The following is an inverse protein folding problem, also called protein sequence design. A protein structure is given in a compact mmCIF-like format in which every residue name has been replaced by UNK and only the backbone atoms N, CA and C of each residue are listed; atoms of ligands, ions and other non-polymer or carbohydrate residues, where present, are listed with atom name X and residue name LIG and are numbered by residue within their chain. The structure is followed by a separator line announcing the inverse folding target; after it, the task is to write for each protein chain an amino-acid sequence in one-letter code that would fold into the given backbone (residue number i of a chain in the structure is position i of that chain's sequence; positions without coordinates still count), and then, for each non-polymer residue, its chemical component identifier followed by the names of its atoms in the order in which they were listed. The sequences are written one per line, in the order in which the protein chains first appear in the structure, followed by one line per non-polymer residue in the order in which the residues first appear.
data_IF_975281809760
#
_entry.id   IF_975281809760
#
_cell.length_a   1.000
_cell.length_b   1.000
_cell.length_c   1.000
_cell.angle_alpha   90.00
_cell.angle_beta   90.00
_cell.angle_gamma   90.00
#
_symmetry.space_group_name_H-M   'P 1'
#
loop_
_entity.id
_entity.type
_entity.pdbx_description
1 polymer ?
#
# COMPACT_ATOMS: atom_id res chain seq x y z
N UNK A 1 -27.22 -44.74 -27.16
CA UNK A 1 -26.96 -46.25 -27.02
C UNK A 1 -26.03 -46.45 -28.79
N UNK A 2 -24.80 -46.72 -28.28
CA UNK A 2 -24.01 -47.25 -29.70
C UNK A 2 -23.60 -46.61 -30.73
N UNK A 3 -21.99 -45.76 -31.11
CA UNK A 3 -21.11 -46.95 -31.34
C UNK A 3 -21.28 -46.53 -33.05
N UNK A 4 -19.89 -45.93 -33.27
CA UNK A 4 -18.99 -46.06 -34.74
C UNK A 4 -19.48 -46.37 -36.31
N UNK A 5 -19.22 -45.50 -36.92
CA UNK A 5 -17.79 -46.12 -37.74
C UNK A 5 -17.09 -45.38 -38.32
N UNK A 6 -15.46 -45.24 -38.61
CA UNK A 6 -14.62 -45.04 -39.20
C UNK A 6 -14.83 -45.51 -40.96
N UNK A 7 -13.72 -45.40 -41.14
CA UNK A 7 -12.97 -46.03 -42.29
C UNK A 7 -11.53 -45.89 -42.12
N UNK A 8 -10.69 -46.51 -41.82
CA UNK A 8 -9.28 -45.77 -41.85
C UNK A 8 -8.63 -46.85 -43.30
N UNK A 9 -7.26 -46.44 -43.89
CA UNK A 9 -6.51 -46.89 -45.09
C UNK A 9 -5.26 -47.26 -44.24
N UNK A 10 -4.66 -48.71 -43.64
CA UNK A 10 -3.47 -48.83 -43.59
C UNK A 10 -2.13 -49.33 -44.83
N UNK A 11 -0.77 -48.88 -44.72
CA UNK A 11 0.30 -50.01 -44.85
C UNK A 11 1.69 -49.55 -44.56
N UNK A 12 2.21 -49.95 -44.08
CA UNK A 12 3.48 -50.99 -43.41
C UNK A 12 4.74 -49.91 -43.49
N UNK A 13 4.97 -49.75 -42.15
CA UNK A 13 6.18 -50.38 -41.30
C UNK A 13 7.72 -49.94 -42.05
N UNK A 14 8.63 -49.81 -41.12
CA UNK A 14 9.98 -49.69 -41.16
C UNK A 14 10.15 -48.84 -40.29
N UNK A 15 11.11 -49.32 -38.51
CA UNK A 15 11.77 -48.47 -37.70
C UNK A 15 13.25 -48.35 -38.55
N UNK A 16 14.21 -47.46 -38.27
CA UNK A 16 15.29 -47.95 -37.34
C UNK A 16 15.37 -46.31 -36.16
N UNK A 17 16.22 -47.23 -35.17
CA UNK A 17 17.37 -46.82 -34.00
C UNK A 17 16.73 -45.18 -33.60
N UNK A 18 17.12 -45.10 -32.34
CA UNK A 18 17.13 -44.03 -31.54
C UNK A 18 18.53 -43.72 -31.08
N UNK A 19 18.61 -42.68 -31.23
CA UNK A 19 19.96 -42.32 -29.93
C UNK A 19 19.18 -41.67 -28.88
N UNK A 20 20.25 -42.30 -27.90
CA UNK A 20 20.06 -42.36 -26.80
C UNK A 20 20.31 -40.69 -26.10
N UNK A 21 19.74 -39.93 -24.60
CA UNK A 21 20.33 -39.17 -24.18
C UNK A 21 20.20 -37.63 -24.57
N UNK A 22 19.10 -37.09 -24.37
CA UNK A 22 18.44 -35.67 -24.27
C UNK A 22 18.31 -36.06 -22.02
N UNK A 23 19.12 -35.83 -21.68
CA UNK A 23 18.94 -35.23 -20.21
C UNK A 23 18.02 -34.37 -20.28
N UNK A 24 16.48 -35.12 -19.69
CA UNK A 24 15.46 -33.80 -19.11
C UNK A 24 15.79 -33.39 -17.67
N UNK A 25 16.25 -31.92 -17.86
CA UNK A 25 16.73 -31.15 -17.81
C UNK A 25 15.37 -31.03 -16.49
N UNK A 26 14.61 -31.63 -15.43
CA UNK A 26 13.65 -31.59 -14.84
C UNK A 26 13.67 -29.64 -14.59
N UNK A 27 12.43 -29.31 -14.98
CA UNK A 27 11.94 -27.90 -14.69
C UNK A 27 11.98 -27.65 -13.52
N UNK A 28 12.66 -26.94 -12.76
CA UNK A 28 12.32 -27.11 -11.25
C UNK A 28 11.03 -25.53 -11.19
N UNK A 29 9.90 -26.77 -10.29
CA UNK A 29 8.74 -25.17 -10.13
C UNK A 29 9.16 -24.45 -9.36
N UNK A 30 8.97 -23.51 -9.78
CA UNK A 30 9.73 -22.23 -8.44
C UNK A 30 8.72 -21.99 -7.88
N UNK A 31 8.55 -22.66 -6.58
CA UNK A 31 7.32 -22.02 -5.74
C UNK A 31 8.17 -20.84 -4.74
N UNK A 32 7.38 -19.80 -4.53
CA UNK A 32 7.56 -18.94 -3.86
C UNK A 32 6.65 -18.83 -2.63
N UNK A 33 6.94 -18.21 -1.37
CA UNK A 33 6.04 -18.52 -0.25
C UNK A 33 6.09 -16.91 0.03
N UNK A 34 5.37 -15.82 0.19
CA UNK A 34 5.61 -14.96 0.66
C UNK A 34 5.34 -14.02 1.70
N UNK A 35 5.10 -13.77 3.22
CA UNK A 35 4.70 -13.32 4.37
C UNK A 35 4.27 -11.59 4.08
N UNK A 36 2.74 -11.50 4.05
CA UNK A 36 2.55 -9.51 4.10
C UNK A 36 3.06 -8.91 4.91
N UNK A 37 3.81 -8.05 4.78
CA UNK A 37 4.12 -6.78 5.41
C UNK A 37 3.54 -5.77 4.97
N UNK A 38 3.30 -5.17 6.48
CA UNK A 38 1.77 -3.91 5.80
C UNK A 38 2.81 -2.55 6.20
N UNK A 39 3.63 -2.81 6.43
CA UNK A 39 4.74 -1.68 7.57
C UNK A 39 5.99 -1.82 6.87
N UNK A 40 6.66 -0.45 6.36
CA UNK A 40 7.96 -0.47 6.40
C UNK A 40 8.55 0.24 6.59
N UNK A 41 9.56 0.57 7.06
CA UNK A 41 10.62 1.98 7.79
C UNK A 41 10.82 2.94 6.63
N UNK A 42 11.01 3.99 6.68
CA UNK A 42 11.86 5.23 5.87
C UNK A 42 12.91 4.85 5.39
N UNK A 43 13.80 3.91 6.02
CA UNK A 43 14.65 3.77 5.13
C UNK A 43 14.60 2.57 4.38
N UNK A 44 13.78 0.84 4.41
CA UNK A 44 13.01 0.47 3.35
C UNK A 44 12.40 0.96 1.97
N UNK A 45 11.29 2.15 2.69
CA UNK A 45 10.96 2.88 1.66
C UNK A 45 11.46 3.33 0.64
N UNK A 46 12.72 3.96 0.89
CA UNK A 46 13.96 4.41 0.29
C UNK A 46 14.53 4.11 -0.57
N UNK A 47 15.11 2.85 -0.10
CA UNK A 47 15.39 1.72 -1.00
C UNK A 47 14.81 1.26 -2.12
N UNK A 48 13.60 0.60 -1.76
CA UNK A 48 12.43 0.27 -2.86
C UNK A 48 12.27 1.42 -3.63
N UNK A 49 11.73 2.72 -3.15
CA UNK A 49 12.22 4.12 -4.16
C UNK A 49 13.67 3.72 -5.29
N UNK A 50 14.83 3.40 -4.70
CA UNK A 50 15.43 3.76 -5.33
C UNK A 50 15.61 2.43 -6.64
N UNK A 51 15.30 1.91 -6.02
CA UNK A 51 14.78 0.42 -7.16
C UNK A 51 14.40 0.62 -8.42
N UNK A 52 13.02 1.17 -8.21
CA UNK A 52 11.79 1.51 -9.04
C UNK A 52 11.43 2.51 -9.70
N UNK A 53 12.11 3.70 -8.69
CA UNK A 53 12.11 5.54 -9.53
C UNK A 53 13.13 5.95 -9.79
N UNK A 54 13.97 5.95 -10.82
CA UNK A 54 14.97 6.25 -11.61
C UNK A 54 15.40 7.77 -10.91
N UNK A 55 16.49 8.51 -10.52
CA UNK A 55 17.29 9.16 -9.54
C UNK A 55 16.30 10.47 -10.43
N UNK A 56 16.69 10.94 -11.38
CA UNK A 56 16.08 11.66 -12.68
C UNK A 56 14.50 11.91 -12.42
N UNK A 57 13.65 11.11 -12.22
CA UNK A 57 12.47 11.36 -12.19
C UNK A 57 11.70 11.22 -10.79
N UNK A 58 12.52 11.38 -9.32
CA UNK A 58 12.02 11.71 -8.33
C UNK A 58 11.61 13.01 -7.83
N UNK A 59 11.57 14.07 -8.40
CA UNK A 59 10.50 14.87 -8.66
C UNK A 59 9.49 15.10 -8.78
N UNK A 60 9.80 14.50 -10.43
CA UNK A 60 8.81 14.26 -11.11
C UNK A 60 7.21 13.35 -10.69
N UNK A 61 8.23 12.50 -10.00
CA UNK A 61 7.26 11.00 -9.13
C UNK A 61 6.25 11.91 -8.05
N UNK A 62 6.83 12.83 -7.18
CA UNK A 62 6.55 13.37 -6.18
C UNK A 62 5.09 14.49 -6.44
N UNK A 63 5.77 15.26 -7.77
CA UNK A 63 4.77 16.06 -8.46
C UNK A 63 3.41 15.54 -8.50
N UNK A 64 3.74 14.27 -9.55
CA UNK A 64 2.74 13.63 -10.29
C UNK A 64 2.22 12.79 -9.13
N UNK A 65 2.84 12.43 -7.88
CA UNK A 65 1.90 11.85 -6.78
C UNK A 65 0.62 13.00 -6.23
N UNK A 66 0.94 14.13 -6.72
CA UNK A 66 -0.01 14.83 -5.62
C UNK A 66 -1.04 15.39 -6.86
N UNK A 67 -0.17 15.36 -7.77
CA UNK A 67 -1.65 15.67 -8.97
C UNK A 67 -2.81 14.68 -8.92
N UNK A 68 -2.07 13.55 -9.23
CA UNK A 68 -3.01 12.04 -8.69
C UNK A 68 -3.61 12.05 -7.64
N UNK A 69 -3.38 12.59 -6.46
CA UNK A 69 -4.22 12.60 -5.33
C UNK A 69 -5.24 13.88 -5.41
N UNK A 70 -4.71 14.75 -5.58
CA UNK A 70 -6.39 15.78 -6.40
C UNK A 70 -7.12 15.41 -7.44
N UNK A 71 -6.34 15.01 -8.57
CA UNK A 71 -7.75 13.79 -9.63
C UNK A 71 -8.19 12.91 -8.64
N UNK A 72 -7.89 11.92 -7.64
CA UNK A 72 -8.20 11.43 -7.45
C UNK A 72 -9.84 11.85 -5.89
N UNK A 73 -8.95 12.69 -5.34
CA UNK A 73 -10.15 13.73 -4.31
C UNK A 73 -11.32 13.75 -5.29
N UNK A 74 -11.30 14.80 -6.55
CA UNK A 74 -11.98 15.26 -7.36
C UNK A 74 -13.12 13.73 -7.62
N UNK A 75 -12.52 12.40 -8.05
CA UNK A 75 -13.22 11.34 -8.48
C UNK A 75 -14.05 11.03 -7.15
N UNK A 76 -13.68 11.10 -6.00
CA UNK A 76 -14.13 10.27 -4.99
C UNK A 76 -15.46 11.62 -4.71
N UNK A 77 -15.21 12.43 -4.79
CA UNK A 77 -16.47 13.73 -4.30
C UNK A 77 -16.91 13.55 -5.66
N UNK A 78 -17.65 13.02 -6.68
CA UNK A 78 -18.19 12.90 -8.12
C UNK A 78 -18.57 11.28 -7.57
N UNK A 79 -17.84 10.29 -7.21
CA UNK A 79 -18.70 9.36 -7.22
C UNK A 79 -19.13 9.52 -5.78
N UNK A 80 -19.14 10.32 -4.71
CA UNK A 80 -19.45 10.52 -3.45
C UNK A 80 -18.74 8.96 -2.66
N UNK A 81 -18.16 8.57 -2.93
CA UNK A 81 -17.20 7.64 -1.51
C UNK A 81 -16.77 8.50 -0.61
N UNK A 82 -16.60 7.55 0.46
CA UNK A 82 -16.37 8.08 1.32
C UNK A 82 -14.86 8.50 1.69
N UNK A 83 -13.99 8.71 2.73
CA UNK A 83 -12.93 9.53 2.69
C UNK A 83 -11.66 8.32 2.87
N UNK A 84 -12.35 7.38 3.77
CA UNK A 84 -11.76 5.91 3.65
C UNK A 84 -11.00 4.89 2.38
N UNK A 85 -12.58 5.49 1.43
CA UNK A 85 -11.79 4.47 0.18
C UNK A 85 -11.01 5.69 -0.38
N UNK A 86 -10.65 6.84 -0.38
CA UNK A 86 -9.35 8.14 -0.41
C UNK A 86 -8.33 7.34 -0.47
N UNK A 87 -8.23 7.18 0.93
CA UNK A 87 -7.13 6.48 2.29
C UNK A 87 -6.50 5.08 1.12
N UNK A 88 -7.48 4.34 1.43
CA UNK A 88 -6.86 3.15 1.05
C UNK A 88 -6.48 2.92 -0.87
N UNK A 89 -7.37 3.70 -1.74
CA UNK A 89 -6.54 4.00 -2.71
C UNK A 89 -5.70 4.67 -3.04
N UNK A 90 -5.13 5.56 -1.96
CA UNK A 90 -3.56 6.60 -1.93
C UNK A 90 -2.20 5.37 -1.16
N UNK A 91 -3.09 4.67 -0.23
CA UNK A 91 -2.40 3.73 0.25
C UNK A 91 -2.11 2.53 -1.12
N UNK A 92 -2.41 2.57 -1.58
CA UNK A 92 -2.49 1.02 -2.85
C UNK A 92 -1.41 1.84 -4.01
N UNK A 93 -1.79 2.70 -4.28
CA UNK A 93 -1.05 3.64 -5.11
C UNK A 93 0.36 3.61 -5.14
N UNK A 94 0.39 4.17 -3.73
CA UNK A 94 2.02 4.12 -2.88
C UNK A 94 2.51 3.05 -2.75
N UNK A 95 1.67 2.08 -2.57
CA UNK A 95 2.56 0.59 -2.58
C UNK A 95 2.55 -0.29 -3.89
N UNK A 96 2.27 0.22 -4.77
CA UNK A 96 2.20 -0.23 -6.08
C UNK A 96 3.47 0.57 -6.81
N UNK A 97 3.88 1.98 -6.69
CA UNK A 97 5.12 1.90 -6.81
C UNK A 97 6.69 1.66 -6.07
N UNK A 98 6.41 0.87 -4.80
CA UNK A 98 7.61 0.25 -3.97
C UNK A 98 8.03 -0.77 -4.89
N UNK A 99 7.09 -1.25 -5.89
CA UNK A 99 7.68 -2.83 -6.57
C UNK A 99 7.12 -3.15 -7.97
N UNK A 100 6.95 -1.39 -8.66
CA UNK A 100 7.12 -1.67 -10.08
C UNK A 100 7.37 0.36 -10.92
N UNK A 101 8.17 -0.12 -11.68
CA UNK A 101 8.60 0.93 -12.36
C UNK A 101 8.16 2.15 -12.60
N UNK A 102 8.11 3.49 -11.72
CA UNK A 102 7.63 4.39 -12.14
C UNK A 102 7.91 4.91 -13.69
N UNK A 103 6.75 5.75 -14.53
CA UNK A 103 6.95 6.27 -16.10
C UNK A 103 6.05 7.21 -15.90
N UNK A 104 6.94 8.37 -16.71
CA UNK A 104 5.99 9.57 -17.28
C UNK A 104 4.94 9.08 -18.29
N UNK A 105 3.28 9.40 -18.40
CA UNK A 105 2.43 9.02 -19.12
C UNK A 105 2.91 10.07 -20.64
N UNK A 106 3.72 9.43 -21.45
CA UNK A 106 4.36 10.76 -22.76
C UNK A 106 2.89 11.23 -23.85
N UNK A 107 1.73 10.57 -23.51
CA UNK A 107 0.26 10.92 -23.83
C UNK A 107 -0.36 10.85 -22.91
N UNK A 108 -1.48 11.72 -23.32
CA UNK A 108 -2.97 11.42 -22.34
C UNK A 108 -3.57 10.36 -22.58
N UNK A 109 -3.02 9.60 -23.79
CA UNK A 109 -4.17 8.34 -23.87
C UNK A 109 -2.98 7.01 -24.08
N UNK A 110 -1.78 7.21 -22.91
CA UNK A 110 -1.08 6.39 -22.94
C UNK A 110 -1.65 5.58 -21.89
N UNK A 111 -2.52 3.94 -21.94
CA UNK A 111 -2.67 3.27 -21.01
C UNK A 111 -1.92 2.43 -20.26
N UNK A 112 -0.60 1.99 -20.83
CA UNK A 112 0.30 0.92 -19.91
C UNK A 112 1.25 1.93 -19.40
N UNK A 113 1.32 1.41 -17.77
CA UNK A 113 2.10 1.99 -16.98
C UNK A 113 1.92 3.30 -17.25
N UNK A 114 0.72 4.30 -17.29
CA UNK A 114 0.29 5.67 -16.64
C UNK A 114 -0.24 5.69 -15.44
N UNK A 115 0.56 6.68 -14.65
CA UNK A 115 -0.04 7.13 -13.66
C UNK A 115 -1.68 6.93 -13.41
N UNK A 116 -2.44 7.50 -14.14
CA UNK A 116 -3.52 7.95 -14.34
C UNK A 116 -4.30 6.25 -14.30
N UNK A 117 -3.67 5.25 -14.93
CA UNK A 117 -4.89 4.41 -15.24
C UNK A 117 -4.41 3.08 -13.55
N UNK A 118 -3.04 2.99 -13.01
CA UNK A 118 -2.67 2.95 -12.02
C UNK A 118 -3.91 3.23 -10.93
N UNK A 119 -3.69 4.86 -11.22
CA UNK A 119 -4.77 5.39 -9.89
C UNK A 119 -6.14 5.31 -9.71
N UNK A 120 -6.99 5.04 -11.32
CA UNK A 120 -8.08 4.48 -11.47
C UNK A 120 -8.36 2.95 -10.85
N UNK A 121 -7.27 1.76 -11.63
CA UNK A 121 -7.00 0.79 -10.84
C UNK A 121 -6.99 0.57 -8.93
N UNK A 122 -6.53 1.52 -8.64
CA UNK A 122 -6.28 1.54 -7.03
C UNK A 122 -7.83 2.05 -6.44
N UNK A 123 -8.46 2.67 -7.23
CA UNK A 123 -9.09 3.70 -6.70
C UNK A 123 -10.40 2.46 -7.08
N UNK A 124 -10.69 1.52 -7.77
CA UNK A 124 -11.57 0.54 -8.29
C UNK A 124 -11.26 -0.94 -7.09
N UNK A 125 -10.02 -1.44 -6.90
CA UNK A 125 -10.00 -2.32 -6.10
C UNK A 125 -10.43 -1.36 -4.79
N UNK A 126 -10.09 -0.35 -4.37
CA UNK A 126 -9.94 -0.09 -2.59
C UNK A 126 -12.05 -0.01 -2.63
N UNK A 127 -12.57 0.35 -3.77
CA UNK A 127 -14.50 0.63 -3.52
C UNK A 127 -14.51 -0.87 -3.79
N UNK A 128 -13.88 -2.23 -3.81
CA UNK A 128 -14.42 -3.19 -3.66
C UNK A 128 -14.13 -3.62 -2.10
N UNK A 129 -12.61 -3.44 -1.49
CA UNK A 129 -12.44 -3.67 0.09
C UNK A 129 -12.85 -3.10 1.09
N UNK A 130 -13.22 -1.34 0.50
CA UNK A 130 -14.09 -1.06 1.59
C UNK A 130 -15.76 -0.83 1.68
N UNK A 131 -16.42 -2.12 1.32
CA UNK A 131 -17.95 -2.07 0.80
C UNK A 131 -18.38 -0.85 0.27
N UNK A 132 -18.05 -0.38 -0.79
CA UNK A 132 -18.28 1.04 -1.45
C UNK A 132 -18.41 0.65 -3.18
N UNK A 133 -18.87 -0.91 -3.32
CA UNK A 133 -18.78 -0.83 -4.87
C UNK A 133 -19.46 -0.06 -6.12
N UNK A 134 -18.78 0.22 -6.96
CA UNK A 134 -19.21 0.53 -8.00
C UNK A 134 -18.86 -0.27 -9.63
N UNK A 135 -19.97 0.03 -10.65
CA UNK A 135 -19.56 -0.12 -11.61
C UNK A 135 -18.60 -0.19 -12.39
N UNK A 136 -17.13 -1.10 -12.77
CA UNK A 136 -15.86 -0.54 -13.21
C UNK A 136 -16.34 0.82 -14.44
N UNK A 137 -17.09 0.13 -15.72
CA UNK A 137 -17.69 1.74 -16.55
C UNK A 137 -17.64 3.30 -15.86
N UNK A 138 -18.58 3.14 -14.70
CA UNK A 138 -18.91 4.51 -14.27
C UNK A 138 -17.93 4.88 -13.80
N UNK A 139 -16.90 4.13 -12.71
CA UNK A 139 -15.37 4.94 -12.71
C UNK A 139 -14.70 5.07 -13.78
N UNK A 140 -14.38 4.77 -14.87
CA UNK A 140 -13.88 4.81 -15.56
C UNK A 140 -14.40 6.11 -16.39
N UNK A 141 -15.69 6.22 -16.69
CA UNK A 141 -16.54 7.43 -17.27
C UNK A 141 -15.95 9.01 -16.06
N UNK A 142 -16.18 8.29 -15.01
CA UNK A 142 -16.06 9.91 -14.32
C UNK A 142 -14.81 10.28 -14.15
N UNK A 143 -13.85 9.37 -13.89
CA UNK A 143 -12.05 9.70 -14.32
C UNK A 143 -11.75 9.97 -15.90
N UNK A 144 -12.20 9.63 -16.49
CA UNK A 144 -11.84 9.86 -18.10
C UNK A 144 -12.24 11.05 -18.22
N UNK A 145 -13.91 11.46 -17.52
CA UNK A 145 -14.29 13.07 -17.87
C UNK A 145 -13.67 13.78 -17.49
N UNK A 146 -12.99 13.70 -15.90
CA UNK A 146 -11.76 14.67 -15.12
C UNK A 146 -10.59 14.42 -16.24
N UNK A 147 -10.60 14.12 -16.97
CA UNK A 147 -9.10 14.27 -17.49
C UNK A 147 -9.39 14.54 -19.17
N UNK A 148 -10.43 15.14 -19.62
CA UNK A 148 -10.41 15.36 -20.87
C UNK A 148 -10.46 14.36 -22.07
N UNK A 149 -10.68 13.01 -21.60
CA UNK A 149 -9.94 12.33 -22.60
C UNK A 149 -11.94 11.65 -23.33
N UNK A 150 -12.08 11.28 -24.74
CA UNK A 150 -13.38 10.95 -25.32
C UNK A 150 -13.11 9.68 -25.52
N UNK A 151 -13.41 8.75 -24.59
CA UNK A 151 -13.71 7.31 -24.27
C UNK A 151 -14.10 6.82 -25.85
N UNK A 152 -14.67 7.24 -26.57
CA UNK A 152 -15.19 6.39 -27.92
C UNK A 152 -14.28 6.72 -28.75
N UNK A 153 -13.31 7.75 -28.51
CA UNK A 153 -11.79 7.46 -29.29
C UNK A 153 -11.61 5.84 -29.61
N UNK A 154 -11.37 5.82 -30.95
CA UNK A 154 -10.94 4.24 -31.29
C UNK A 154 -9.41 4.44 -31.47
N UNK A 155 -8.49 3.44 -31.03
CA UNK A 155 -7.55 3.11 -31.01
C UNK A 155 -7.10 1.88 -31.70
N UNK A 156 -6.35 2.25 -32.98
CA UNK A 156 -5.74 0.87 -33.51
C UNK A 156 -5.19 0.13 -32.82
N UNK A 157 -5.61 -1.30 -32.38
CA UNK A 157 -4.45 -2.70 -31.87
C UNK A 157 -4.99 -3.77 -32.89
N UNK A 158 -3.66 -4.37 -33.28
CA UNK A 158 -3.46 -5.46 -34.00
C UNK A 158 -4.78 -4.91 -35.67
N UNK A 159 -4.27 -4.13 -35.86
CA UNK A 159 -5.59 -3.89 -37.03
C UNK A 159 -6.92 -3.51 -37.37
N UNK A 160 -7.52 -3.49 -35.55
CA UNK A 160 -9.08 -3.66 -35.59
C UNK A 160 -8.73 -2.10 -34.34
N UNK A 161 -9.74 -1.54 -34.79
CA UNK A 161 -9.61 0.25 -34.03
C UNK A 161 -10.96 -0.93 -32.86
N UNK A 162 -10.23 -0.11 -31.52
CA UNK A 162 -11.22 -0.85 -30.46
C UNK A 162 -11.13 0.88 -29.36
N UNK A 163 -12.53 0.89 -29.00
CA UNK A 163 -12.81 1.90 -28.46
C UNK A 163 -11.75 2.09 -27.15
N UNK A 164 -11.48 3.42 -26.73
CA UNK A 164 -9.95 3.49 -25.58
C UNK A 164 -10.28 3.08 -24.35
N UNK A 165 -12.35 3.31 -24.40
CA UNK A 165 -12.47 2.86 -22.49
C UNK A 165 -12.09 0.87 -22.59
N UNK A 166 -12.39 0.29 -23.83
CA UNK A 166 -12.49 -1.23 -23.55
C UNK A 166 -11.09 -1.25 -23.43
N UNK A 167 -9.87 -1.11 -23.73
CA UNK A 167 -8.44 -1.30 -23.72
C UNK A 167 -7.93 -1.01 -22.57
N UNK A 168 -8.45 0.32 -21.70
CA UNK A 168 -8.33 0.45 -20.38
C UNK A 168 -8.85 0.15 -19.73
N UNK A 169 -10.40 -0.44 -20.03
CA UNK A 169 -10.25 -1.94 -18.80
C UNK A 169 -10.05 -2.98 -18.52
N UNK A 170 -9.31 -3.27 -19.96
CA UNK A 170 -8.62 -4.68 -20.08
C UNK A 170 -7.13 -4.49 -19.58
N UNK A 171 -6.68 -3.09 -19.30
CA UNK A 171 -5.29 -2.74 -18.59
C UNK A 171 -5.29 -2.57 -17.23
N UNK A 172 -6.91 -2.01 -16.56
CA UNK A 172 -7.52 -1.90 -14.90
C UNK A 172 -7.64 -3.37 -14.47
N UNK A 173 -8.02 -4.60 -15.38
CA UNK A 173 -8.16 -5.70 -14.89
C UNK A 173 -6.81 -6.49 -14.82
N UNK A 174 -5.91 -6.47 -15.50
CA UNK A 174 -4.49 -6.70 -15.68
C UNK A 174 -3.36 -5.72 -14.53
N UNK A 175 -3.54 -4.78 -14.23
CA UNK A 175 -2.79 -3.89 -13.33
C UNK A 175 -3.82 -4.07 -11.88
N UNK A 176 -5.27 -4.67 -11.93
CA UNK A 176 -5.71 -4.79 -10.14
C UNK A 176 -4.77 -6.46 -9.83
N UNK A 177 -4.87 -7.25 -11.03
CA UNK A 177 -4.16 -8.70 -10.41
C UNK A 177 -2.60 -8.76 -9.83
N UNK A 178 -1.83 -7.70 -10.84
CA UNK A 178 -0.76 -7.36 -10.32
C UNK A 178 -0.62 -6.16 -8.57
N UNK A 179 -1.32 -5.62 -8.64
CA UNK A 179 -1.93 -5.04 -7.21
C UNK A 179 -2.05 -5.80 -6.25
N UNK A 180 -3.42 -6.47 -6.65
CA UNK A 180 -3.01 -7.97 -5.52
C UNK A 180 -2.27 -8.78 -4.89
N UNK A 181 -1.09 -9.26 -5.80
CA UNK A 181 -0.37 -10.19 -5.76
C UNK A 181 1.10 -8.79 -4.89
N UNK A 182 0.87 -7.42 -4.98
CA UNK A 182 2.06 -6.31 -4.24
C UNK A 182 1.47 -6.40 -2.58
N UNK A 183 0.34 -6.14 -2.69
CA UNK A 183 -0.52 -6.49 -1.80
C UNK A 183 -0.18 -7.85 -0.56
N UNK A 184 -0.42 -8.71 -1.45
CA UNK A 184 0.22 -10.18 -0.74
C UNK A 184 -1.59 -10.46 -0.40
N UNK A 185 -2.56 -9.86 -1.39
CA UNK A 185 -3.63 -10.31 -0.67
C UNK A 185 -3.91 -10.05 0.78
N UNK A 186 -3.21 -9.30 1.25
CA UNK A 186 -3.28 -8.50 2.88
C UNK A 186 -4.66 -7.36 2.36
N UNK A 187 -6.00 -7.89 3.08
CA UNK A 187 -6.90 -6.76 2.56
C UNK A 187 -6.95 -6.35 4.26
N UNK A 188 -6.02 -6.90 5.51
CA UNK A 188 -6.77 -6.42 6.65
C UNK A 188 -6.09 -4.96 6.61
N UNK A 189 -5.94 -4.26 5.85
CA UNK A 189 -6.13 -2.66 5.90
C UNK A 189 -7.06 -2.09 5.18
N UNK A 190 -8.08 -3.15 5.05
CA UNK A 190 -9.05 -2.63 4.32
C UNK A 190 -10.29 -3.28 5.61
N UNK A 191 -11.77 -2.72 5.52
CA UNK A 191 -12.89 -3.20 6.39
C UNK A 191 -11.89 -4.94 6.72
N UNK A 192 -11.94 -5.85 7.69
CA UNK A 192 -12.05 -6.82 8.09
C UNK A 192 -13.28 -6.65 9.04
N UNK A 193 -14.55 -7.12 8.76
CA UNK A 193 -15.78 -7.16 9.48
C UNK A 193 -15.78 -7.44 10.98
N UNK A 194 -14.38 -7.82 11.99
CA UNK A 194 -14.49 -7.57 12.92
C UNK A 194 -13.69 -6.37 13.81
N UNK A 195 -13.29 -5.38 12.82
CA UNK A 195 -12.41 -4.33 13.50
C UNK A 195 -11.93 -3.35 12.17
N UNK A 196 -12.98 -2.55 11.47
CA UNK A 196 -12.85 -1.32 10.74
C UNK A 196 -11.47 -0.70 11.34
N UNK A 197 -10.36 -0.83 11.06
CA UNK A 197 -9.11 0.52 11.43
C UNK A 197 -8.67 1.02 10.18
N UNK A 198 -9.73 1.83 10.11
CA UNK A 198 -9.42 3.31 9.75
C UNK A 198 -8.81 4.49 10.34
N UNK A 199 -7.99 5.48 9.98
CA UNK A 199 -7.03 6.80 10.82
C UNK A 199 -8.54 7.74 11.17
N UNK A 200 -9.69 7.47 10.38
CA UNK A 200 -10.55 8.48 10.40
C UNK A 200 -11.96 8.43 11.97
N UNK A 201 -11.78 6.86 11.54
CA UNK A 201 -13.01 6.37 12.50
C UNK A 201 -12.33 6.14 13.93
N UNK A 202 -11.14 5.39 14.08
CA UNK A 202 -10.28 5.90 15.26
C UNK A 202 -10.16 7.07 15.90
N UNK A 203 -9.51 8.09 15.35
CA UNK A 203 -9.71 9.61 15.54
C UNK A 203 -10.89 9.45 16.25
N UNK A 204 -12.18 9.90 15.32
CA UNK A 204 -13.43 10.33 16.02
C UNK A 204 -13.97 9.16 17.63
N UNK A 205 -13.14 8.42 17.70
CA UNK A 205 -13.46 7.06 19.11
C UNK A 205 -12.35 8.10 19.83
N UNK A 206 -11.18 8.28 19.89
CA UNK A 206 -10.01 8.94 20.75
C UNK A 206 -10.90 10.02 21.34
N UNK A 207 -11.46 10.84 20.11
CA UNK A 207 -11.43 12.02 20.01
C UNK A 207 -13.01 12.16 21.29
N UNK A 208 -13.83 11.18 20.95
CA UNK A 208 -14.86 11.02 22.03
C UNK A 208 -14.43 10.54 23.57
N UNK A 209 -13.80 9.02 23.29
CA UNK A 209 -13.14 9.02 24.49
C UNK A 209 -12.22 10.30 25.51
N UNK A 210 -11.50 11.09 24.94
CA UNK A 210 -11.22 12.25 25.63
C UNK A 210 -11.68 13.34 26.15
N UNK A 211 -13.25 13.69 25.36
CA UNK A 211 -13.78 14.17 25.27
C UNK A 211 -13.58 15.49 24.66
N UNK A 212 -13.03 15.79 23.83
CA UNK A 212 -12.72 16.96 22.90
C UNK A 212 -13.40 17.83 22.25
N UNK A 213 -13.81 18.64 21.95
CA UNK A 213 -14.78 19.88 21.49
C UNK A 213 -15.11 19.67 19.87
N UNK A 214 -15.94 20.02 19.67
CA UNK A 214 -15.86 20.08 17.74
C UNK A 214 -15.08 20.14 17.00
N UNK A 215 -14.38 21.65 17.48
CA UNK A 215 -13.42 22.42 17.20
C UNK A 215 -12.26 21.70 16.78
N UNK A 216 -11.42 21.35 18.05
CA UNK A 216 -10.57 20.23 17.94
C UNK A 216 -10.12 19.07 16.92
N UNK A 217 -11.77 18.52 16.98
CA UNK A 217 -12.18 17.56 16.88
C UNK A 217 -12.15 17.53 15.23
N UNK A 218 -12.35 18.48 14.57
CA UNK A 218 -12.44 18.81 13.13
C UNK A 218 -11.09 19.15 12.69
N UNK A 219 -10.24 20.28 13.45
CA UNK A 219 -8.50 20.39 13.50
C UNK A 219 -8.25 18.67 13.02
N UNK A 220 -8.62 17.78 14.04
CA UNK A 220 -7.60 16.52 13.72
C UNK A 220 -8.52 15.72 12.70
N UNK A 221 -9.66 16.06 11.95
CA UNK A 221 -9.95 15.47 10.94
C UNK A 221 -9.40 16.05 9.41
N UNK A 222 -9.33 17.11 9.52
CA UNK A 222 -8.63 18.12 8.29
C UNK A 222 -6.94 17.60 8.23
N UNK A 223 -5.96 17.63 9.42
CA UNK A 223 -5.16 16.56 9.60
C UNK A 223 -5.17 15.49 8.76
N UNK A 224 -6.08 14.36 9.19
CA UNK A 224 -5.89 13.20 8.66
C UNK A 224 -6.52 13.32 6.98
N UNK A 225 -6.82 14.60 6.70
CA UNK A 225 -7.26 14.58 5.45
C UNK A 225 -5.62 14.82 4.46
N UNK A 226 -5.41 15.32 4.85
CA UNK A 226 -3.97 15.97 4.49
C UNK A 226 -3.04 15.14 4.14
N UNK A 227 -2.59 13.93 5.66
CA UNK A 227 -1.86 13.02 5.59
C UNK A 227 -2.09 11.68 4.47
N UNK A 228 -3.17 11.57 4.48
CA UNK A 228 -3.81 10.78 3.32
C UNK A 228 -2.91 10.71 1.75
N UNK A 229 -2.21 11.96 1.19
CA UNK A 229 -1.13 11.91 -0.05
C UNK A 229 0.49 11.12 0.61
N UNK A 230 0.32 11.32 2.10
CA UNK A 230 1.55 10.48 2.89
C UNK A 230 1.85 8.87 2.35
N UNK A 231 3.29 8.63 2.61
CA UNK A 231 3.24 7.63 2.92
C UNK A 231 3.50 7.08 3.90
N UNK A 232 3.03 7.74 5.37
CA UNK A 232 2.79 7.38 6.70
C UNK A 232 2.17 6.19 6.88
N UNK A 233 0.73 5.83 6.25
CA UNK A 233 0.41 5.16 6.12
C UNK A 233 1.02 3.61 5.58
N UNK A 234 2.31 3.72 5.22
CA UNK A 234 2.90 2.21 4.95
C UNK A 234 3.98 2.45 6.34
N UNK A 235 3.77 3.35 7.26
CA UNK A 235 5.11 3.17 7.88
C UNK A 235 4.50 3.10 9.41
N UNK A 236 3.21 3.58 9.71
CA UNK A 236 3.03 3.76 11.21
C UNK A 236 1.61 2.86 10.87
N UNK A 237 0.95 1.99 11.94
CA UNK A 237 -0.10 1.75 12.22
C UNK A 237 -1.36 2.41 12.17
N UNK A 238 -2.24 2.44 12.16
CA UNK A 238 -3.62 3.59 11.84
C UNK A 238 -4.10 4.52 13.35
N UNK A 239 -4.04 3.85 14.34
CA UNK A 239 -4.26 3.96 15.49
C UNK A 239 -2.68 4.75 16.13
N UNK A 240 -1.58 4.50 15.74
CA UNK A 240 -0.50 5.20 16.56
C UNK A 240 -0.80 6.77 15.79
N UNK A 241 -1.24 6.81 14.55
CA UNK A 241 -1.37 8.09 13.55
C UNK A 241 -2.86 8.80 14.33
N UNK A 242 -3.97 8.04 14.55
CA UNK A 242 -4.73 9.10 15.03
C UNK A 242 -4.56 10.14 16.43
N UNK A 243 -3.96 9.07 17.32
CA UNK A 243 -3.18 9.59 18.85
C UNK A 243 -2.05 10.66 18.41
N UNK A 244 -0.91 10.08 17.21
CA UNK A 244 -0.13 11.83 17.07
C UNK A 244 -1.05 12.94 16.34
N UNK A 245 -1.82 12.53 15.39
CA UNK A 245 -3.49 13.70 14.97
C UNK A 245 -3.44 14.34 15.97
N UNK A 246 -4.05 14.01 16.96
CA UNK A 246 -4.65 13.91 18.37
C UNK A 246 -3.81 14.94 19.00
N UNK A 247 -2.66 14.63 19.71
CA UNK A 247 -1.87 15.23 20.36
C UNK A 247 -0.60 16.33 19.27
N UNK A 248 -0.77 16.51 18.23
CA UNK A 248 -0.46 17.81 17.64
C UNK A 248 -1.56 18.75 17.46
N UNK A 249 -2.79 18.24 17.46
CA UNK A 249 -4.18 19.39 17.36
C UNK A 249 -4.35 19.63 18.75
N UNK A 250 -4.01 19.26 19.64
CA UNK A 250 -4.06 19.50 21.30
C UNK A 250 -3.01 20.70 21.47
N UNK A 251 -1.85 20.23 20.90
CA UNK A 251 -0.38 21.05 21.29
C UNK A 251 -0.74 22.46 20.23
N UNK A 252 -1.57 22.20 19.13
CA UNK A 252 -1.35 23.28 17.95
C UNK A 252 -2.39 24.74 18.93
N UNK A 253 -3.26 23.98 19.39
CA UNK A 253 -5.02 24.72 19.93
C UNK A 253 -5.38 25.70 19.00
N UNK A 254 -5.43 26.24 17.86
CA UNK A 254 -5.57 27.45 17.21
C UNK A 254 -7.01 28.06 17.64
N UNK A 255 -6.88 29.28 18.19
CA UNK A 255 -7.70 30.31 18.58
C UNK A 255 -8.92 30.56 17.60
N UNK A 256 -8.20 30.65 16.49
CA UNK A 256 -9.61 31.34 15.16
C UNK A 256 -9.45 30.35 13.86
N UNK A 257 -10.65 29.10 13.92
CA UNK A 257 -10.75 28.15 12.77
C UNK A 257 -12.29 28.99 11.82
N UNK A 258 -11.99 29.15 11.06
CA UNK A 258 -13.33 29.10 10.01
C UNK A 258 -14.46 27.64 9.84
N UNK A 259 -15.06 27.83 10.86
CA UNK A 259 -15.69 26.24 10.78
C UNK A 259 -17.39 26.97 10.73
N UNK A 260 -18.45 25.86 9.87
CA UNK A 260 -19.65 26.65 9.73
C UNK A 260 -20.48 26.49 10.81
N UNK A 261 -20.03 25.54 11.80
CA UNK A 261 -20.65 25.57 12.97
C UNK A 261 -19.46 26.61 14.18
N UNK A 262 -20.23 27.77 14.62
CA UNK A 262 -19.73 28.08 15.91
C UNK A 262 -20.28 27.34 17.45
N UNK A 263 -19.61 27.02 17.67
CA UNK A 263 -19.65 26.59 19.29
C UNK A 263 -19.52 28.09 20.02
N UNK A 264 -20.75 28.09 21.17
CA UNK A 264 -21.25 29.04 21.74
C UNK A 264 -20.22 29.56 22.97
N UNK A 265 -19.32 30.45 22.93
CA UNK A 265 -18.72 31.04 23.76
C UNK A 265 -17.85 29.92 24.80
N UNK A 266 -17.10 29.16 24.37
CA UNK A 266 -16.86 28.23 25.72
C UNK A 266 -15.48 29.14 26.67
N UNK A 267 -15.62 29.70 27.67
CA UNK A 267 -14.57 29.77 28.79
C UNK A 267 -12.79 29.64 27.74
N UNK A 268 -12.18 30.26 27.19
CA UNK A 268 -10.96 29.85 26.74
C UNK A 268 -10.13 29.43 27.91
N UNK A 269 -9.99 29.55 28.93
CA UNK A 269 -9.28 29.49 30.12
C UNK A 269 -9.68 27.75 30.64
N UNK A 270 -10.87 27.69 30.62
CA UNK A 270 -11.31 26.41 30.86
C UNK A 270 -10.65 25.03 29.46
N UNK A 271 -10.83 25.75 28.73
CA UNK A 271 -10.23 24.58 27.62
C UNK A 271 -8.80 24.59 27.00
N UNK A 272 -7.91 25.48 27.84
CA UNK A 272 -6.48 25.29 27.88
C UNK A 272 -6.61 24.74 29.10
N UNK A 273 -7.32 24.62 30.19
CA UNK A 273 -6.99 23.61 31.19
C UNK A 273 -7.27 22.04 31.06
N UNK A 274 -8.17 22.03 30.65
CA UNK A 274 -8.83 21.01 30.20
C UNK A 274 -7.62 19.97 29.15
N UNK A 275 -6.77 20.88 28.09
CA UNK A 275 -6.27 20.27 27.27
C UNK A 275 -4.66 20.03 27.71
N UNK A 276 -4.61 20.76 28.99
CA UNK A 276 -3.43 20.19 29.60
C UNK A 276 -3.13 19.02 30.61
N UNK A 277 -4.52 19.02 31.02
CA UNK A 277 -4.48 18.31 32.03
C UNK A 277 -4.88 16.23 31.03
N UNK A 278 -5.67 16.44 29.86
CA UNK A 278 -5.61 15.66 29.41
C UNK A 278 -4.09 15.16 28.34
N UNK A 279 -2.97 16.26 27.60
CA UNK A 279 -1.87 15.84 27.86
C UNK A 279 -1.02 15.25 28.95
N UNK A 280 -1.18 15.40 29.74
CA UNK A 280 -0.82 14.90 30.89
C UNK A 280 -0.64 13.96 31.16
N UNK A 281 -2.05 13.19 31.03
CA UNK A 281 -3.02 11.92 31.88
C UNK A 281 -2.80 11.18 30.61
N UNK A 282 -2.75 11.60 29.64
CA UNK A 282 -2.51 10.45 28.40
C UNK A 282 -1.15 9.40 28.20
N UNK A 283 -1.82 8.46 28.40
CA UNK A 283 -0.78 7.17 28.38
C UNK A 283 -1.18 6.30 27.18
N UNK A 284 0.24 6.50 26.20
CA UNK A 284 -0.19 5.69 25.08
C UNK A 284 -0.53 3.82 25.36
N UNK A 285 -0.08 3.06 25.96
CA UNK A 285 -0.09 2.06 26.39
C UNK A 285 -1.75 1.49 26.19
N UNK A 286 -2.34 2.63 26.97
CA UNK A 286 -4.12 2.54 26.95
C UNK A 286 -4.74 2.36 25.86
N UNK A 287 -3.79 3.03 25.04
CA UNK A 287 -4.54 2.76 23.14
C UNK A 287 -3.47 2.02 22.34
N UNK A 288 -2.88 1.28 23.18
CA UNK A 288 -1.76 0.02 21.95
C UNK A 288 -0.90 0.36 21.54
N UNK A 289 -0.70 1.65 21.66
CA UNK A 289 0.06 2.69 20.66
C UNK A 289 1.28 2.73 21.69
N UNK A 290 2.47 2.13 20.81
CA UNK A 290 3.86 2.44 21.36
C UNK A 290 4.36 3.63 20.89
N UNK A 291 5.29 4.53 22.09
CA UNK A 291 5.45 5.44 21.69
C UNK A 291 6.64 5.99 20.61
N UNK A 292 7.55 5.24 20.76
CA UNK A 292 8.35 4.96 19.36
C UNK A 292 7.51 5.83 18.29
N UNK A 293 6.79 4.78 17.51
CA UNK A 293 5.78 4.83 16.62
C UNK A 293 4.64 6.18 16.34
N UNK A 294 4.14 6.62 17.63
CA UNK A 294 3.61 8.20 17.70
C UNK A 294 4.29 8.85 17.59
N UNK A 295 5.54 9.27 18.20
CA UNK A 295 7.01 9.93 18.01
C UNK A 295 7.19 10.07 16.77
N UNK A 296 7.59 8.59 16.10
CA UNK A 296 7.43 8.83 14.45
C UNK A 296 6.44 9.35 13.82
N UNK A 297 5.43 9.21 13.60
CA UNK A 297 4.39 9.79 13.01
C UNK A 297 4.54 11.55 13.63
N UNK A 298 4.34 12.18 14.39
CA UNK A 298 4.22 13.23 14.88
C UNK A 298 5.05 14.06 14.02
N UNK A 299 6.39 13.46 14.07
CA UNK A 299 7.57 14.72 13.45
C UNK A 299 7.69 14.07 11.97
N UNK A 300 6.81 13.20 11.27
CA UNK A 300 6.49 13.06 10.06
C UNK A 300 5.55 14.42 9.68
N UNK A 301 4.25 14.05 10.44
CA UNK A 301 3.14 15.20 9.99
C UNK A 301 3.75 16.90 10.45
N UNK A 302 4.34 16.59 11.40
CA UNK A 302 5.09 18.28 11.52
C UNK A 302 6.22 18.62 10.78
N UNK A 303 6.86 17.74 9.97
CA UNK A 303 7.70 18.02 8.65
C UNK A 303 6.88 18.25 7.38
N UNK A 304 6.04 17.21 7.06
CA UNK A 304 5.20 17.76 6.24
C UNK A 304 4.06 19.33 6.31
N UNK A 305 3.75 19.11 6.98
CA UNK A 305 3.28 20.67 7.06
C UNK A 305 4.38 22.11 7.25
N UNK A 306 5.83 21.68 7.59
CA UNK A 306 6.60 22.78 7.29
C UNK A 306 7.14 22.61 5.66
N UNK A 307 7.22 21.47 5.53
CA UNK A 307 7.38 22.21 3.77
C UNK A 307 6.55 21.79 2.87
N UNK A 308 5.24 21.67 2.94
CA UNK A 308 4.14 21.33 2.01
C UNK A 308 2.92 22.41 2.59
N UNK A 309 3.30 22.87 3.14
CA UNK A 309 1.52 23.72 4.14
C UNK A 309 1.20 24.36 2.39
N UNK A 310 1.63 24.99 1.67
CA UNK A 310 0.80 25.72 0.72
C UNK A 310 0.52 24.67 -0.20
N UNK A 311 0.33 23.47 0.00
CA UNK A 311 -0.09 22.38 -0.49
C UNK A 311 -1.99 21.90 0.30
N UNK A 312 -1.42 22.56 1.70
CA UNK A 312 -2.35 21.64 2.55
C UNK A 312 -3.84 22.04 2.66
N UNK A 313 -4.90 21.55 2.94
CA UNK A 313 -6.04 22.06 3.28
C UNK A 313 -6.61 22.73 3.73
N UNK A 314 -5.40 22.53 5.17
CA UNK A 314 -5.93 23.74 6.55
C UNK A 314 -5.58 25.34 6.01
N UNK A 315 -5.10 25.31 5.02
CA UNK A 315 -4.74 26.86 4.32
C UNK A 315 -6.39 27.49 4.39
N UNK A 316 -7.25 26.76 3.84
CA UNK A 316 -8.51 26.99 4.20
C UNK A 316 -9.33 27.19 4.67
N UNK A 317 -9.30 26.86 6.09
CA UNK A 317 -9.68 26.72 7.71
C UNK A 317 -8.83 27.83 8.56
N UNK A 318 -7.60 27.69 8.57
CA UNK A 318 -6.67 28.36 9.61
C UNK A 318 -6.38 29.65 8.87
N UNK A 319 -6.25 30.65 9.54
CA UNK A 319 -6.14 32.06 9.12
C UNK A 319 -4.38 32.39 8.52
N UNK A 320 -4.18 32.95 7.62
CA UNK A 320 -2.86 33.35 7.18
C UNK A 320 -1.60 32.88 8.25
N UNK A 321 -2.01 33.97 8.94
CA UNK A 321 -0.80 34.89 10.11
C UNK A 321 -1.88 33.91 11.33
N UNK A 322 -1.06 33.60 11.92
CA UNK A 322 -1.38 33.34 13.70
C UNK A 322 -1.89 34.79 14.29
N UNK A 323 -3.01 35.08 14.82
CA UNK A 323 -3.31 36.32 15.53
C UNK A 323 -2.35 36.41 17.10
N UNK A 324 -1.70 35.27 17.66
CA UNK A 324 -1.29 35.43 18.90
C UNK A 324 0.18 35.71 18.30
N UNK A 325 1.12 35.03 17.58
CA UNK A 325 2.11 35.11 17.34
C UNK A 325 2.36 36.62 16.31
N UNK A 326 1.56 36.71 15.72
CA UNK A 326 1.54 37.44 14.17
C UNK A 326 2.53 36.69 13.08
N UNK A 327 3.16 35.94 13.04
CA UNK A 327 3.74 34.88 12.16
C UNK A 327 2.88 33.89 11.59
N UNK A 328 3.48 33.50 10.32
CA UNK A 328 2.67 32.55 9.11
C UNK A 328 2.56 31.38 10.27
N UNK A 329 1.79 30.60 9.96
CA UNK A 329 1.13 29.47 10.73
C UNK A 329 2.45 28.31 10.69
N UNK A 330 3.22 28.14 9.53
CA UNK A 330 4.27 27.53 9.39
C UNK A 330 5.46 27.69 10.53
N UNK A 331 5.53 28.46 10.87
CA UNK A 331 6.23 28.42 12.41
C UNK A 331 5.73 28.00 13.58
N UNK A 332 4.78 27.76 13.94
CA UNK A 332 4.14 27.27 14.98
C UNK A 332 4.20 25.23 14.79
N UNK A 333 4.11 25.15 13.36
CA UNK A 333 4.35 23.60 13.16
C UNK A 333 6.02 23.58 12.91
N UNK A 334 6.85 24.35 12.83
CA UNK A 334 8.20 24.26 12.85
C UNK A 334 8.55 24.51 14.64
N UNK A 335 8.20 25.34 15.63
CA UNK A 335 8.39 25.70 17.08
C UNK A 335 7.94 24.34 17.48
N UNK A 336 6.82 23.45 17.39
CA UNK A 336 6.00 22.21 17.72
C UNK A 336 7.01 21.55 17.25
N UNK A 337 7.71 21.11 16.13
CA UNK A 337 8.93 20.26 16.02
C UNK A 337 9.88 20.28 16.64
N UNK A 338 10.57 21.54 16.91
CA UNK A 338 11.84 21.78 18.00
C UNK A 338 11.10 21.10 19.31
N UNK A 339 10.30 20.76 19.93
CA UNK A 339 9.81 20.51 21.23
C UNK A 339 9.94 18.98 21.04
N UNK A 340 9.67 18.20 19.95
CA UNK A 340 10.09 16.93 19.58
C UNK A 340 11.29 16.26 18.79
N UNK A 341 12.18 16.92 18.64
CA UNK A 341 13.34 16.40 18.01
C UNK A 341 14.44 15.67 18.80
N UNK A 342 14.28 15.63 20.47
CA UNK A 342 15.15 14.31 20.88
C UNK A 342 14.42 13.64 21.36
N UNK A 343 13.24 13.46 20.81
CA UNK A 343 12.36 12.47 21.32
C UNK A 343 12.74 10.77 20.70
N UNK A 344 13.12 9.75 20.89
CA UNK A 344 13.20 8.49 20.58
C UNK A 344 12.19 8.24 18.99
N UNK A 345 12.90 7.72 18.86
CA UNK A 345 12.10 7.27 17.40
C UNK A 345 12.30 5.75 16.68
N UNK A 346 11.54 5.52 15.65
CA UNK A 346 12.06 3.88 15.22
C UNK A 346 13.28 3.68 14.79
N UNK A 347 14.41 2.59 15.26
CA UNK A 347 15.11 2.02 15.34
C UNK A 347 15.17 1.35 13.91
N UNK A 348 16.25 2.20 13.15
CA UNK A 348 16.70 1.72 11.69
C UNK A 348 17.60 0.89 11.57
N UNK A 349 18.49 0.48 12.95
CA UNK A 349 19.48 0.04 12.88
C UNK A 349 19.53 -1.69 11.93
N UNK A 350 18.30 -2.33 11.56
CA UNK A 350 18.67 -2.90 10.83
C UNK A 350 18.09 -2.82 9.11
N UNK A 351 17.80 -1.26 9.20
CA UNK A 351 17.40 -0.87 7.97
C UNK A 351 18.07 -0.78 6.41
N UNK A 352 20.03 -0.97 7.11
CA UNK A 352 20.70 0.03 6.38
C UNK A 352 20.67 -0.62 4.98
N UNK A 353 21.25 -0.58 3.82
CA UNK A 353 21.08 -0.63 2.52
C UNK A 353 22.01 -2.29 2.19
N UNK A 354 22.95 -2.52 2.72
CA UNK A 354 23.31 -3.81 2.37
C UNK A 354 22.57 -4.80 3.11
N UNK A 355 21.77 -4.61 4.06
CA UNK A 355 20.73 -5.43 4.68
C UNK A 355 19.45 -5.62 3.87
N UNK A 356 19.30 -4.87 3.66
CA UNK A 356 17.71 -4.38 2.55
C UNK A 356 17.73 -5.32 1.24
N UNK A 357 19.48 -5.03 0.71
CA UNK A 357 19.62 -6.12 -0.28
C UNK A 357 19.47 -7.49 0.20
N UNK A 358 19.37 -7.77 1.20
CA UNK A 358 19.68 -9.84 1.53
C UNK A 358 18.61 -9.97 1.54
N UNK A 359 17.38 -9.11 1.52
CA UNK A 359 16.15 -9.74 2.00
C UNK A 359 15.06 -9.42 1.03
N UNK A 360 14.56 -10.84 0.63
CA UNK A 360 14.09 -11.30 -0.71
C UNK A 360 12.57 -10.86 -0.64
N UNK A 361 12.23 -9.67 0.40
CA UNK A 361 10.78 -9.53 -0.05
C UNK A 361 11.01 -7.80 -0.39
N UNK A 362 12.16 -7.43 -0.41
CA UNK A 362 12.56 -6.18 -1.00
C UNK A 362 13.17 -6.14 -2.27
N UNK A 363 12.90 -7.34 -2.84
CA UNK A 363 13.44 -7.11 -3.96
C UNK A 363 12.71 -6.84 -5.20
N UNK A 364 12.72 -6.31 -6.39
CA UNK A 364 11.84 -6.27 -7.80
C UNK A 364 11.20 -7.66 -7.48
N UNK A 365 9.51 -7.55 -7.48
CA UNK A 365 8.95 -8.43 -7.66
C UNK A 365 8.53 -8.88 -9.26
N UNK A 366 8.56 -10.77 -9.42
CA UNK A 366 8.75 -10.71 -10.40
C UNK A 366 7.17 -11.71 -10.86
N UNK A 367 6.18 -10.65 -11.23
CA UNK A 367 5.24 -11.62 -12.02
C UNK A 367 4.89 -12.55 -12.67
N UNK A 368 5.87 -13.00 -13.64
CA UNK A 368 6.30 -13.96 -14.32
C UNK A 368 6.13 -15.37 -13.85
N UNK A 369 6.73 -14.96 -12.47
CA UNK A 369 6.71 -16.44 -11.20
C UNK A 369 5.31 -17.23 -11.05
N UNK A 370 4.28 -16.38 -10.92
CA UNK A 370 3.40 -17.01 -11.04
C UNK A 370 2.58 -17.54 -12.69
N UNK A 371 3.40 -18.01 -13.58
CA UNK A 371 2.96 -18.19 -14.92
C UNK A 371 3.41 -19.62 -15.20
N UNK A 372 5.18 -19.62 -14.33
CA UNK A 372 5.89 -20.68 -14.66
C UNK A 372 5.64 -21.66 -13.73
N UNK A 373 5.21 -21.30 -12.33
CA UNK A 373 5.28 -21.97 -11.47
C UNK A 373 3.72 -21.92 -10.34
N UNK A 374 4.60 -21.08 -8.63
CA UNK A 374 3.61 -20.97 -7.94
C UNK A 374 3.87 -20.30 -7.07
N UNK A 375 2.94 -19.02 -6.73
CA UNK A 375 3.07 -17.98 -5.59
C UNK A 375 2.08 -18.30 -4.73
N UNK A 376 2.17 -18.15 -3.09
CA UNK A 376 1.47 -18.32 -2.25
C UNK A 376 1.81 -16.92 -1.35
N UNK A 377 0.67 -16.44 -0.94
CA UNK A 377 1.40 -15.20 0.16
C UNK A 377 0.30 -15.73 1.57
N UNK A 378 0.75 -15.08 2.50
CA UNK A 378 0.49 -15.73 3.90
C UNK A 378 0.57 -14.21 4.49
N UNK A 379 -0.57 -14.11 5.45
CA UNK A 379 -0.89 -12.82 6.37
C UNK A 379 0.21 -13.48 7.90
N UNK A 380 0.67 -14.12 8.12
CA UNK A 380 1.20 -14.80 9.06
C UNK A 380 1.93 -15.71 9.58
N UNK A 381 3.63 -15.31 9.65
CA UNK A 381 4.43 -16.54 9.86
C UNK A 381 4.10 -17.61 10.50
N UNK A 382 2.53 -17.85 11.35
CA UNK A 382 2.15 -19.00 11.62
C UNK A 382 1.92 -20.27 10.95
N UNK A 383 1.52 -20.26 10.14
CA UNK A 383 1.64 -20.78 8.68
C UNK A 383 2.98 -21.56 8.58
N UNK A 384 4.02 -20.59 7.91
CA UNK A 384 5.36 -20.64 7.48
C UNK A 384 5.76 -21.90 8.35
N UNK A 385 5.80 -22.20 9.48
CA UNK A 385 6.10 -22.90 10.41
C UNK A 385 5.77 -24.57 9.81
N UNK A 386 4.76 -24.64 9.20
CA UNK A 386 4.53 -26.16 8.60
C UNK A 386 4.98 -26.21 7.83
N UNK A 387 5.33 -25.00 6.53
CA UNK A 387 6.34 -25.20 5.43
C UNK A 387 7.77 -25.94 5.66
N UNK A 388 8.05 -24.90 6.59
CA UNK A 388 9.54 -25.19 7.04
C UNK A 388 9.71 -26.83 7.67
N UNK A 389 8.89 -27.07 8.50
CA UNK A 389 8.65 -28.66 8.83
C UNK A 389 8.54 -29.39 7.90
N UNK A 390 7.37 -29.40 6.60
CA UNK A 390 7.68 -30.12 5.79
C UNK A 390 8.71 -30.08 4.83
N UNK A 391 9.57 -29.29 4.34
CA UNK A 391 10.37 -29.01 3.53
C UNK A 391 12.02 -29.71 5.01
N UNK A 392 11.64 -29.57 5.70
CA UNK A 392 12.54 -30.59 6.60
C UNK A 392 12.53 -31.84 6.53
N UNK A 393 11.04 -32.45 6.82
CA UNK A 393 10.40 -34.09 6.74
C UNK A 393 11.13 -34.35 5.26
N UNK A 394 10.53 -33.40 3.90
CA UNK A 394 10.78 -34.16 2.94
C UNK A 394 12.45 -34.10 2.65
N UNK A 395 13.66 -33.24 3.48
CA UNK A 395 14.71 -33.47 3.32
C UNK A 395 15.42 -34.88 4.48
N UNK A 396 14.57 -34.75 5.18
CA UNK A 396 15.00 -36.13 6.13
C UNK A 396 14.32 -37.72 5.49
N UNK A 397 13.59 -37.44 4.95
CA UNK A 397 12.64 -38.64 3.77
C UNK A 397 14.00 -39.02 2.28
N UNK A 398 14.26 -37.42 1.96
CA UNK A 398 15.59 -37.90 0.72
C UNK A 398 17.10 -38.30 1.53
N UNK A 399 17.52 -38.09 2.70
CA UNK A 399 18.44 -38.84 3.10
C UNK A 399 18.40 -40.22 3.54
N UNK A 400 16.84 -40.40 4.06
CA UNK A 400 16.88 -42.04 4.50
C UNK A 400 16.94 -42.57 3.34
N UNK A 401 16.12 -42.21 2.31
CA UNK A 401 16.25 -42.76 0.78
C UNK A 401 17.74 -43.08 0.53
N UNK A 402 18.88 -42.36 0.50
CA UNK A 402 19.73 -42.37 0.30
C UNK A 402 20.61 -43.11 0.94
N UNK A 403 20.82 -43.18 2.48
CA UNK A 403 21.13 -44.23 3.60
C UNK A 403 20.54 -45.36 2.62
N UNK A 404 19.55 -45.97 2.62
CA UNK A 404 19.08 -47.52 2.50
C UNK A 404 19.51 -47.60 1.11
N UNK A 405 19.55 -46.81 0.01
CA UNK A 405 20.51 -47.12 -1.22
C UNK A 405 21.58 -47.72 -0.88
N UNK A 406 22.61 -46.73 -0.26
CA UNK A 406 23.73 -46.91 0.62
C UNK A 406 24.06 -48.57 1.14
N UNK A 407 23.11 -48.63 1.82
CA UNK A 407 23.13 -49.94 2.96
C UNK A 407 22.94 -50.85 1.65
N UNK A 408 21.84 -50.54 0.65
CA UNK A 408 21.87 -51.94 -0.36
C UNK A 408 22.93 -52.14 -1.42
N UNK A 409 23.62 -51.23 -1.69
CA UNK A 409 24.87 -51.29 -2.37
C UNK A 409 25.87 -52.09 -1.49
N UNK A 410 26.16 -51.65 -0.51
CA UNK A 410 26.98 -51.95 0.35
C UNK A 410 27.02 -53.82 0.96
N UNK A 411 25.33 -54.15 0.83
CA UNK A 411 25.04 -55.26 1.08
C UNK A 411 25.31 -56.18 -0.10
N UNK A 412 25.05 -55.90 -1.61
CA UNK A 412 25.46 -56.03 -2.60
C UNK A 412 26.66 -56.35 -3.06
N UNK A 413 27.32 -55.45 -2.83
CA UNK A 413 28.95 -56.07 -2.60
C UNK A 413 29.54 -57.12 -1.49
N UNK A 414 28.93 -57.06 -0.58
CA UNK A 414 29.23 -58.00 0.72
C UNK A 414 28.91 -59.43 0.16
N UNK A 415 27.76 -59.52 -1.50
CA UNK A 415 27.51 -60.92 -1.27
C UNK A 415 28.46 -61.32 -3.08
N UNK A 416 29.36 -60.50 -3.06
CA UNK A 416 29.84 -60.55 -4.36
C UNK A 416 31.44 -61.21 -3.74
N UNK A 417 31.47 -61.01 -3.25
CA UNK A 417 33.16 -61.49 -2.12
C UNK A 417 33.02 -62.81 -1.32
#
# INVERSE_FOLDING_TARGET
MSNDVTPGISDKGKSPSAPASATSAASTITSVTQVSRPFFTLQELSYLHSQTIPSTLKLQYASTKQQIYQFLNQAVKILKFPIRVLATTMNYYQRFYLFNQFDIAKSPMQIENSPYTVAITCLFLASKVEDCIKKLKDVQQVCNKLREINENTLVETNGVGVPFIDLQRKQILSTEFKLLQITKFDFNLGNNPSFAINVDDLLIQFCKNLGLNYKISMLCWLINYDIIQTPLSLVVPPHCIALAIIIISLSLNPKDMNLQHHEIDEDEDAEVGMIKKILSELDCNEFQCPETLVNEAILYILDYYTHQYDHSILQDFLPPIDQVTGKNQIFKFLELKQKFNNVEILNEKSCNFKLNEKDEYLANWDYGVATKGSVRFMLSNKRSRFANEQETKDKSEQEEKKQKLAEHEKLSQRLID
#
